data_IF_387901355867
#
_entry.id   IF_387901355867
#
_cell.length_a   1.000
_cell.length_b   1.000
_cell.length_c   1.000
_cell.angle_alpha   90.00
_cell.angle_beta   90.00
_cell.angle_gamma   90.00
#
_symmetry.space_group_name_H-M   'P 1'
#
loop_
_entity.id
_entity.type
_entity.pdbx_description
1 polymer ?
#
# COMPACT_ATOMS: atom_id res chain seq x y z
N UNK A 1 8.85 33.55 -110.15
CA UNK A 1 7.97 34.70 -109.47
C UNK A 1 6.67 33.96 -108.94
N UNK A 2 5.92 33.74 -109.17
CA UNK A 2 4.67 33.06 -108.76
C UNK A 2 4.68 31.45 -107.97
N UNK A 3 5.85 30.78 -108.43
CA UNK A 3 5.50 29.42 -107.63
C UNK A 3 6.42 29.85 -106.23
N UNK A 4 7.05 30.82 -106.40
CA UNK A 4 8.33 31.20 -104.95
C UNK A 4 7.34 32.31 -104.55
N UNK A 5 6.49 33.04 -104.61
CA UNK A 5 5.06 33.75 -103.90
C UNK A 5 4.83 32.63 -103.32
N UNK A 6 3.68 31.43 -104.00
CA UNK A 6 3.05 30.71 -102.95
C UNK A 6 3.78 29.97 -102.34
N UNK A 7 4.89 29.21 -102.93
CA UNK A 7 5.32 29.04 -101.62
C UNK A 7 6.12 29.54 -100.05
N UNK A 8 6.38 30.88 -100.52
CA UNK A 8 6.27 31.94 -99.18
C UNK A 8 5.39 32.07 -98.38
N UNK A 9 4.06 31.85 -99.30
CA UNK A 9 2.42 31.92 -98.29
C UNK A 9 2.20 31.05 -97.59
N UNK A 10 2.46 29.53 -98.36
CA UNK A 10 2.76 28.21 -97.34
C UNK A 10 3.64 28.40 -96.12
N UNK A 11 4.94 28.75 -96.06
CA UNK A 11 5.15 29.08 -94.93
C UNK A 11 4.99 29.99 -93.93
N UNK A 12 4.57 30.94 -94.53
CA UNK A 12 3.96 31.77 -93.74
C UNK A 12 2.87 31.39 -92.70
N UNK A 13 1.82 30.73 -93.23
CA UNK A 13 0.43 30.00 -93.01
C UNK A 13 1.05 29.06 -92.08
N UNK A 14 2.14 28.24 -92.33
CA UNK A 14 3.07 27.31 -91.64
C UNK A 14 3.25 27.98 -90.24
N UNK A 15 4.36 28.41 -90.46
CA UNK A 15 4.89 29.26 -89.24
C UNK A 15 3.49 29.79 -87.74
N UNK A 16 2.93 30.78 -88.38
CA UNK A 16 1.46 31.52 -87.87
C UNK A 16 0.65 30.28 -87.20
N UNK A 17 0.82 28.88 -87.74
CA UNK A 17 -0.16 27.79 -87.49
C UNK A 17 0.70 27.41 -85.88
N UNK A 18 2.01 27.00 -86.29
CA UNK A 18 2.81 26.59 -85.51
C UNK A 18 2.81 27.74 -84.27
N UNK A 19 3.01 29.17 -84.12
CA UNK A 19 2.66 30.17 -83.16
C UNK A 19 1.63 30.15 -82.44
N UNK A 20 0.42 29.51 -83.02
CA UNK A 20 -0.69 29.81 -82.78
C UNK A 20 -0.90 27.99 -81.45
N UNK A 21 -0.23 27.24 -82.31
CA UNK A 21 0.20 25.82 -81.40
C UNK A 21 0.83 25.87 -80.05
N UNK A 22 1.96 26.59 -80.77
CA UNK A 22 2.91 27.48 -79.77
C UNK A 22 2.45 27.73 -78.47
N UNK A 23 1.20 28.79 -78.57
CA UNK A 23 0.70 29.61 -77.67
C UNK A 23 -0.41 28.90 -76.74
N UNK A 24 -1.60 28.10 -77.43
CA UNK A 24 -2.18 27.41 -77.18
C UNK A 24 -1.38 26.03 -76.00
N UNK A 25 -0.61 25.28 -76.17
CA UNK A 25 0.41 24.70 -75.49
C UNK A 25 0.99 25.22 -74.11
N UNK A 26 1.38 26.66 -74.30
CA UNK A 26 1.83 27.50 -73.56
C UNK A 26 0.89 28.32 -72.15
N UNK A 27 -0.18 27.70 -72.74
CA UNK A 27 -2.06 28.35 -72.09
C UNK A 27 -2.42 27.21 -71.24
N UNK A 28 -1.98 26.00 -71.88
CA UNK A 28 -2.63 24.49 -71.18
C UNK A 28 -1.31 24.56 -70.50
N UNK A 29 -0.04 24.20 -70.44
CA UNK A 29 0.51 24.35 -69.68
C UNK A 29 0.89 25.17 -68.15
N UNK A 30 0.36 25.76 -68.97
CA UNK A 30 0.09 27.29 -67.65
C UNK A 30 -1.10 26.91 -66.96
N UNK A 31 -2.29 26.36 -67.24
CA UNK A 31 -3.79 25.59 -66.78
C UNK A 31 -2.65 24.64 -65.97
N UNK A 32 -2.56 23.75 -66.42
CA UNK A 32 -1.93 22.65 -65.70
C UNK A 32 -1.15 22.52 -64.91
N UNK A 33 0.15 24.01 -64.72
CA UNK A 33 0.59 24.14 -63.84
C UNK A 33 -0.03 24.41 -62.60
N UNK A 34 -0.88 25.62 -62.77
CA UNK A 34 -1.73 25.99 -61.70
C UNK A 34 -2.31 24.90 -60.90
N UNK A 35 -3.40 24.26 -61.86
CA UNK A 35 -4.46 23.38 -61.20
C UNK A 35 -3.21 21.93 -60.25
N UNK A 36 -2.16 22.02 -60.97
CA UNK A 36 -1.31 21.10 -60.04
C UNK A 36 -0.66 21.35 -59.42
N UNK A 37 -0.55 22.93 -58.61
CA UNK A 37 0.28 23.55 -57.52
C UNK A 37 -1.34 23.60 -56.73
N UNK A 38 -2.30 24.09 -56.80
CA UNK A 38 -3.69 24.16 -55.99
C UNK A 38 -3.91 22.97 -55.75
N UNK A 39 -3.72 21.67 -56.36
CA UNK A 39 -4.16 20.15 -55.84
C UNK A 39 -2.97 20.10 -54.79
N UNK A 40 -1.45 20.12 -55.05
CA UNK A 40 -0.50 20.45 -54.10
C UNK A 40 -0.80 21.20 -52.84
N UNK A 41 -1.19 21.90 -53.13
CA UNK A 41 -1.89 23.36 -51.99
C UNK A 41 -2.89 22.53 -51.08
N UNK A 42 -3.85 22.03 -51.59
CA UNK A 42 -5.15 21.58 -51.14
C UNK A 42 -4.70 20.04 -49.99
N UNK A 43 -4.04 19.37 -50.94
CA UNK A 43 -3.07 18.05 -50.18
C UNK A 43 -2.04 18.61 -49.30
N UNK A 44 -1.75 19.56 -49.08
CA UNK A 44 -0.58 19.99 -48.10
C UNK A 44 -1.71 20.76 -46.43
N UNK A 45 -2.92 21.31 -47.17
CA UNK A 45 -3.79 22.05 -45.73
C UNK A 45 -4.08 20.66 -45.44
N UNK A 46 -4.83 19.61 -46.11
CA UNK A 46 -5.63 18.53 -45.49
C UNK A 46 -4.54 17.30 -44.70
N UNK A 47 -3.17 17.77 -45.26
CA UNK A 47 -2.40 16.61 -44.60
C UNK A 47 -2.07 18.06 -42.93
N UNK A 48 -1.72 18.76 -43.09
CA UNK A 48 -1.98 19.58 -41.74
C UNK A 48 -2.68 19.49 -41.11
N UNK A 49 -3.78 19.61 -41.33
CA UNK A 49 -5.50 19.39 -40.56
C UNK A 49 -5.49 18.02 -40.09
N UNK A 50 -4.89 16.86 -40.50
CA UNK A 50 -5.14 15.91 -39.91
C UNK A 50 -4.09 14.98 -39.22
N UNK A 51 -2.99 16.01 -39.45
CA UNK A 51 -1.89 16.10 -38.66
C UNK A 51 -1.90 16.49 -37.29
N UNK A 52 -2.45 17.34 -37.20
CA UNK A 52 -2.76 18.86 -36.16
C UNK A 52 -4.18 17.80 -35.10
N UNK A 53 -4.75 16.99 -35.56
CA UNK A 53 -6.51 16.64 -34.85
C UNK A 53 -5.52 14.99 -34.39
N UNK A 54 -4.61 14.83 -35.06
CA UNK A 54 -3.73 13.44 -34.34
C UNK A 54 -2.97 14.11 -33.18
N UNK A 55 -2.11 14.94 -33.32
CA UNK A 55 -1.30 15.72 -32.20
C UNK A 55 -2.47 15.89 -30.79
N UNK A 56 -3.57 16.42 -30.98
CA UNK A 56 -4.16 17.01 -30.61
C UNK A 56 -4.69 15.71 -29.78
N UNK A 57 -4.95 14.43 -30.08
CA UNK A 57 -5.68 13.40 -29.66
C UNK A 57 -4.71 12.82 -28.86
N UNK A 58 -3.16 12.76 -29.25
CA UNK A 58 -2.28 12.00 -28.91
C UNK A 58 -2.00 13.24 -26.85
N UNK A 59 -2.33 14.10 -27.33
CA UNK A 59 -1.82 14.83 -26.00
C UNK A 59 -2.93 15.15 -24.96
N UNK A 60 -4.50 14.56 -25.64
CA UNK A 60 -5.42 14.21 -24.93
C UNK A 60 -4.94 12.69 -24.39
N UNK A 61 -4.83 12.08 -24.69
CA UNK A 61 -4.21 10.50 -23.98
C UNK A 61 -3.13 10.45 -23.26
N UNK A 62 -2.34 11.42 -23.48
CA UNK A 62 -1.12 11.90 -22.86
C UNK A 62 -1.47 12.42 -21.30
N UNK A 63 -2.84 13.39 -21.46
CA UNK A 63 -2.81 14.02 -20.30
C UNK A 63 -3.98 13.22 -19.34
N UNK A 64 -4.50 12.24 -19.61
CA UNK A 64 -5.05 11.18 -19.50
C UNK A 64 -4.76 10.12 -18.97
N UNK A 65 -3.20 9.75 -19.43
CA UNK A 65 -2.11 8.84 -18.44
C UNK A 65 -1.71 9.14 -17.49
N UNK A 66 -0.84 10.51 -17.56
CA UNK A 66 -0.70 11.75 -16.71
C UNK A 66 -1.38 12.02 -15.34
N UNK A 67 -3.01 11.65 -15.53
CA UNK A 67 -3.32 11.63 -14.42
C UNK A 67 -4.07 10.45 -13.64
N UNK A 68 -4.13 9.30 -14.66
CA UNK A 68 -3.60 7.73 -14.12
C UNK A 68 -2.54 7.73 -13.43
N UNK A 69 -1.20 7.81 -13.61
CA UNK A 69 -0.35 7.63 -13.24
C UNK A 69 -0.39 8.39 -12.24
N UNK A 70 -0.44 9.60 -12.25
CA UNK A 70 -0.73 10.40 -10.38
C UNK A 70 -1.19 9.46 -9.59
N UNK A 71 -2.50 9.28 -9.77
CA UNK A 71 -3.05 8.94 -8.49
C UNK A 71 -2.54 7.57 -8.73
N UNK A 72 -1.76 6.61 -9.65
CA UNK A 72 -1.19 5.51 -8.99
C UNK A 72 -0.02 5.62 -8.49
N UNK A 73 0.97 6.74 -8.71
CA UNK A 73 1.79 7.62 -7.45
C UNK A 73 1.76 7.53 -6.30
N UNK A 74 0.07 7.85 -5.92
CA UNK A 74 -0.39 8.18 -4.81
C UNK A 74 -0.64 7.38 -3.84
N UNK A 75 -0.78 6.13 -4.41
CA UNK A 75 -1.39 4.83 -3.32
C UNK A 75 -0.29 4.18 -2.78
N UNK A 76 1.34 4.69 -2.46
CA UNK A 76 2.14 4.13 -1.83
C UNK A 76 1.81 5.57 -0.60
N UNK A 77 1.45 6.68 -0.83
CA UNK A 77 1.13 7.75 0.48
C UNK A 77 0.60 7.48 1.63
N UNK A 78 1.27 6.84 2.89
CA UNK A 78 0.37 6.09 3.93
C UNK A 78 0.72 7.41 4.84
N UNK A 79 1.60 8.26 4.57
CA UNK A 79 1.64 9.51 6.14
C UNK A 79 2.22 10.93 5.19
N UNK A 80 0.76 11.15 5.83
CA UNK A 80 0.86 13.01 5.59
C UNK A 80 1.09 13.56 6.48
N UNK A 81 1.74 14.67 6.80
CA UNK A 81 1.68 15.23 7.85
C UNK A 81 1.60 17.46 7.37
N UNK A 82 0.88 17.24 8.07
CA UNK A 82 0.22 19.04 8.72
C UNK A 82 1.26 19.70 9.11
N UNK A 83 1.91 20.53 8.70
CA UNK A 83 2.44 21.93 9.84
C UNK A 83 2.28 22.92 9.47
N UNK A 84 1.64 23.42 11.35
CA UNK A 84 0.65 24.79 11.56
C UNK A 84 2.13 25.48 12.12
N UNK A 85 2.21 26.71 11.49
CA UNK A 85 3.44 27.82 11.83
C UNK A 85 2.69 28.51 13.00
N UNK A 86 3.38 28.55 13.83
CA UNK A 86 2.57 29.75 15.18
C UNK A 86 1.29 28.98 15.90
N UNK A 87 1.47 27.82 15.84
CA UNK A 87 0.61 27.33 16.47
C UNK A 87 -0.36 27.65 17.91
N UNK A 88 0.46 27.99 18.65
CA UNK A 88 -0.28 28.84 19.70
C UNK A 88 -1.30 29.71 19.38
N UNK A 89 -0.59 30.77 18.22
CA UNK A 89 -1.12 32.16 18.20
C UNK A 89 -2.39 31.99 17.21
N UNK A 90 -2.41 30.84 16.51
CA UNK A 90 -3.66 30.50 15.03
C UNK A 90 -4.58 29.63 15.79
N UNK A 91 -4.23 28.62 16.73
CA UNK A 91 -5.21 27.52 17.36
C UNK A 91 -5.79 28.09 18.37
N UNK A 92 -6.54 29.30 18.27
CA UNK A 92 -7.53 29.74 19.91
C UNK A 92 -8.51 29.24 19.75
N UNK A 93 -9.01 28.98 20.80
CA UNK A 93 -10.14 28.57 21.31
C UNK A 93 -11.39 29.48 21.11
N UNK A 94 -12.51 28.64 20.73
CA UNK A 94 -13.69 30.24 20.34
C UNK A 94 -13.62 31.02 21.65
N UNK A 95 -14.20 32.33 21.34
CA UNK A 95 -14.88 33.39 22.40
C UNK A 95 -15.78 32.70 23.38
N UNK A 96 -15.80 32.76 24.68
CA UNK A 96 -16.81 32.40 25.27
C UNK A 96 -18.41 32.89 24.72
N UNK A 97 -18.35 34.14 24.44
CA UNK A 97 -19.34 34.49 23.97
C UNK A 97 -20.13 34.12 22.52
N UNK A 98 -19.51 33.45 21.95
CA UNK A 98 -20.33 32.49 20.39
C UNK A 98 -20.86 31.12 20.90
N UNK A 99 -21.01 30.57 21.77
CA UNK A 99 -21.74 29.19 22.28
C UNK A 99 -21.18 28.35 21.45
N UNK A 100 -20.08 28.61 20.51
CA UNK A 100 -19.63 27.18 20.10
C UNK A 100 -18.83 26.40 21.08
N UNK A 101 -18.64 24.95 20.91
CA UNK A 101 -18.27 24.48 21.75
C UNK A 101 -16.58 24.21 21.62
N UNK A 102 -16.47 24.67 20.04
CA UNK A 102 -14.75 24.54 19.84
C UNK A 102 -14.93 25.30 18.67
N UNK A 103 -13.46 25.62 18.44
CA UNK A 103 -13.10 26.00 16.36
C UNK A 103 -12.75 25.14 15.93
N UNK A 104 -13.15 25.13 14.92
CA UNK A 104 -12.56 24.00 13.81
C UNK A 104 -11.47 24.80 12.99
N UNK A 105 -10.21 24.01 12.36
CA UNK A 105 -8.83 24.26 11.45
C UNK A 105 -8.81 23.45 10.55
N UNK A 106 -8.61 23.59 8.96
CA UNK A 106 -9.07 22.28 8.14
C UNK A 106 -7.56 22.64 7.39
N UNK A 107 -7.23 21.76 7.36
CA UNK A 107 -5.72 21.32 6.29
C UNK A 107 -6.08 21.83 5.01
N UNK A 108 -4.93 22.14 3.74
CA UNK A 108 -5.30 21.86 2.50
C UNK A 108 -5.64 20.35 1.88
N UNK A 109 -6.76 19.76 1.33
CA UNK A 109 -7.14 18.78 0.61
C UNK A 109 -5.80 17.99 0.40
N UNK A 110 -5.62 16.74 -0.05
CA UNK A 110 -4.56 15.63 -0.17
C UNK A 110 -5.23 14.52 -0.13
N UNK A 111 -4.24 14.03 -1.40
CA UNK A 111 -4.69 12.51 -1.70
C UNK A 111 -3.30 11.59 -0.97
N UNK A 112 -4.26 10.72 -0.48
CA UNK A 112 -3.35 9.78 -0.24
C UNK A 112 -3.95 7.84 0.23
N UNK A 113 -3.20 7.07 -0.01
CA UNK A 113 -3.63 5.46 0.23
C UNK A 113 -5.07 5.20 -0.86
N UNK A 114 -4.70 5.95 -2.13
CA UNK A 114 -6.08 5.83 -2.89
C UNK A 114 -7.50 6.31 -2.59
N UNK A 115 -7.25 7.32 -1.63
CA UNK A 115 -8.29 8.29 -1.07
C UNK A 115 -7.88 9.52 -1.42
N UNK A 116 -8.93 10.18 -2.22
CA UNK A 116 -9.30 11.24 -2.90
C UNK A 116 -9.99 12.55 -1.66
N UNK A 117 -9.63 13.26 -1.89
CA UNK A 117 -9.89 14.53 -1.54
C UNK A 117 -10.09 14.45 0.47
N UNK A 118 -9.38 14.20 0.87
CA UNK A 118 -9.07 13.85 2.15
C UNK A 118 -8.42 14.98 2.56
N UNK A 119 -9.09 15.32 3.90
CA UNK A 119 -8.45 16.59 4.83
C UNK A 119 -8.48 16.67 6.03
N UNK A 120 -7.73 16.98 6.45
CA UNK A 120 -7.71 17.14 8.76
C UNK A 120 -8.80 18.15 8.90
N UNK A 121 -9.40 17.83 10.14
CA UNK A 121 -10.08 18.67 10.76
C UNK A 121 -9.36 18.73 11.88
N UNK A 122 -8.65 19.84 12.59
CA UNK A 122 -8.33 20.10 13.72
C UNK A 122 -9.08 21.08 15.46
N UNK A 123 -9.69 20.03 15.85
CA UNK A 123 -11.19 21.01 16.64
C UNK A 123 -10.35 21.11 18.22
N UNK A 124 -10.22 22.97 18.40
CA UNK A 124 -9.83 23.24 19.74
C UNK A 124 -10.41 23.40 20.58
N UNK A 125 -11.07 22.91 21.70
CA UNK A 125 -12.02 23.26 22.74
C UNK A 125 -11.77 24.04 23.82
N UNK A 126 -12.52 25.10 24.24
CA UNK A 126 -11.98 25.81 25.58
C UNK A 126 -11.90 25.55 26.78
N UNK A 127 -10.78 25.73 27.48
CA UNK A 127 -9.87 24.78 29.10
C UNK A 127 -10.93 24.66 29.95
N UNK A 128 -12.17 25.57 29.47
CA UNK A 128 -13.30 25.29 30.58
C UNK A 128 -14.05 23.72 30.77
N UNK A 129 -14.07 23.55 29.86
CA UNK A 129 -14.72 21.93 29.55
C UNK A 129 -13.93 21.06 29.77
N UNK A 130 -12.85 21.18 30.37
CA UNK A 130 -11.80 20.23 30.27
C UNK A 130 -12.35 18.68 31.31
N UNK A 131 -12.66 17.69 31.52
CA UNK A 131 -13.12 16.60 31.78
C UNK A 131 -12.55 16.42 33.21
N UNK A 132 -11.46 16.93 33.99
CA UNK A 132 -10.42 16.76 35.27
C UNK A 132 -11.11 18.49 36.18
N UNK A 133 -11.67 19.46 35.35
CA UNK A 133 -11.79 19.99 36.62
C UNK A 133 -10.77 21.44 36.60
N UNK A 134 -9.56 20.67 36.40
CA UNK A 134 -8.15 21.30 36.05
C UNK A 134 -8.05 22.39 35.06
N UNK A 135 -8.24 23.81 35.75
CA UNK A 135 -8.42 24.54 34.77
C UNK A 135 -6.77 25.11 34.33
N UNK A 136 -6.41 24.60 33.11
CA UNK A 136 -4.99 25.14 32.29
C UNK A 136 -5.28 26.38 31.70
N UNK A 137 -4.61 27.18 31.77
CA UNK A 137 -3.97 28.97 31.22
C UNK A 137 -3.49 28.56 29.90
N UNK A 138 -4.19 28.55 28.50
CA UNK A 138 -3.68 27.24 27.45
C UNK A 138 -4.42 27.56 26.38
N UNK A 139 -3.48 27.01 25.25
CA UNK A 139 -4.00 26.58 24.22
C UNK A 139 -5.07 25.03 24.53
N UNK A 140 -6.36 25.35 23.68
CA UNK A 140 -7.39 24.05 24.37
C UNK A 140 -7.13 22.92 24.14
N UNK A 141 -7.78 22.00 24.77
CA UNK A 141 -7.58 21.03 24.41
C UNK A 141 -8.13 20.28 22.97
N UNK A 142 -7.33 19.66 22.56
CA UNK A 142 -7.51 19.49 21.09
C UNK A 142 -8.17 17.47 20.65
N UNK A 143 -8.78 18.12 19.27
CA UNK A 143 -9.13 16.46 18.62
C UNK A 143 -8.61 16.81 17.12
N UNK A 144 -8.24 15.75 16.12
CA UNK A 144 -7.92 15.62 15.35
C UNK A 144 -9.36 14.83 14.51
N UNK A 145 -9.97 14.84 13.48
CA UNK A 145 -10.52 14.25 12.08
C UNK A 145 -9.95 14.09 11.19
N UNK A 146 -10.24 13.11 10.16
CA UNK A 146 -9.86 13.16 9.47
C UNK A 146 -11.19 12.91 8.31
N UNK A 147 -11.64 13.92 7.79
CA UNK A 147 -12.65 14.11 6.67
C UNK A 147 -11.96 12.79 5.07
N UNK A 148 -12.93 12.06 4.72
CA UNK A 148 -12.78 11.41 3.82
C UNK A 148 -14.40 11.15 3.09
N UNK A 149 -14.58 10.37 1.22
CA UNK A 149 -15.42 11.01 0.46
C UNK A 149 -16.21 9.51 1.23
N UNK A 150 -17.03 9.33 0.19
CA UNK A 150 -18.35 8.47 0.33
C UNK A 150 -17.31 7.16 0.15
N UNK A 151 -17.87 5.32 0.46
CA UNK A 151 -17.21 4.65 0.33
C UNK A 151 -16.08 4.24 0.38
N UNK A 152 -15.81 4.72 1.13
CA UNK A 152 -13.79 4.13 1.92
C UNK A 152 -14.36 3.69 3.53
N UNK A 153 -13.39 2.49 3.59
CA UNK A 153 -13.04 1.92 4.80
C UNK A 153 -11.47 2.29 4.95
N UNK A 154 -11.37 2.83 6.03
CA UNK A 154 -10.41 3.13 6.82
C UNK A 154 -9.83 3.01 7.72
N UNK A 155 -9.02 2.40 8.09
CA UNK A 155 -7.94 1.81 9.53
C UNK A 155 -6.91 2.83 9.44
N UNK A 156 -6.86 3.76 10.22
CA UNK A 156 -5.47 4.97 10.39
C UNK A 156 -5.40 5.18 11.76
N UNK A 157 -4.10 6.12 12.17
CA UNK A 157 -3.11 6.57 13.28
C UNK A 157 -3.30 8.14 12.60
N UNK A 158 -3.98 8.55 14.08
CA UNK A 158 -4.32 10.57 13.68
C UNK A 158 -3.21 11.12 14.97
N UNK A 159 -2.28 11.69 14.50
CA UNK A 159 -1.18 11.96 15.78
C UNK A 159 -1.65 13.95 15.45
N UNK A 160 -1.18 14.12 16.51
CA UNK A 160 -1.04 15.79 17.25
C UNK A 160 0.36 15.75 17.95
N UNK A 161 1.39 16.26 17.43
CA UNK A 161 2.70 15.88 17.77
C UNK A 161 3.44 14.58 18.20
N UNK A 162 3.54 14.73 19.27
CA UNK A 162 3.81 13.13 19.81
C UNK A 162 2.52 12.34 20.56
N UNK A 163 1.65 12.47 20.49
CA UNK A 163 0.45 12.03 20.97
C UNK A 163 -0.04 11.36 19.58
N UNK A 164 -1.41 10.09 19.82
CA UNK A 164 -1.72 9.70 18.53
C UNK A 164 -2.55 8.50 19.22
N UNK A 165 -3.36 8.07 18.14
CA UNK A 165 -4.81 7.21 18.34
C UNK A 165 -5.14 6.44 17.20
N UNK A 166 -5.28 4.93 16.90
CA UNK A 166 -5.66 4.46 16.05
C UNK A 166 -7.31 4.35 15.88
N UNK A 167 -7.38 4.61 14.84
CA UNK A 167 -9.32 4.42 14.07
C UNK A 167 -9.70 3.74 12.95
N UNK A 168 -10.43 3.13 13.25
CA UNK A 168 -11.02 2.43 11.88
C UNK A 168 -12.48 2.40 11.99
N UNK A 169 -12.80 3.45 10.81
CA UNK A 169 -14.01 3.93 10.35
C UNK A 169 -14.72 3.88 8.68
N UNK A 170 -15.82 3.48 8.61
CA UNK A 170 -16.40 3.14 7.43
C UNK A 170 -17.20 4.94 6.87
N UNK A 171 -16.83 5.50 5.88
CA UNK A 171 -16.93 6.61 5.14
C UNK A 171 -18.64 6.42 3.87
N UNK A 172 -19.56 6.15 4.70
CA UNK A 172 -21.12 6.22 3.87
C UNK A 172 -21.20 7.52 3.28
N UNK A 173 -20.92 8.84 3.68
CA UNK A 173 -20.84 10.15 2.78
C UNK A 173 -19.39 10.69 3.20
N UNK A 174 -19.79 12.39 2.61
CA UNK A 174 -18.08 12.77 3.01
C UNK A 174 -18.22 13.28 4.81
N UNK A 175 -17.92 12.64 5.22
CA UNK A 175 -17.84 13.11 6.61
C UNK A 175 -16.42 12.88 7.55
N UNK A 176 -16.61 13.60 8.73
CA UNK A 176 -15.34 13.43 9.61
C UNK A 176 -15.59 12.06 10.49
N UNK A 177 -14.04 11.21 10.94
CA UNK A 177 -14.17 10.36 11.90
C UNK A 177 -12.70 10.81 12.00
N UNK A 178 -13.00 10.58 13.50
CA UNK A 178 -11.52 11.14 14.20
C UNK A 178 -11.33 11.09 15.81
N UNK A 179 -10.58 11.30 16.43
CA UNK A 179 -10.28 11.20 17.73
C UNK A 179 -11.66 11.92 18.82
N UNK A 180 -11.45 11.29 20.35
CA UNK A 180 -11.84 12.41 20.83
C UNK A 180 -10.88 13.83 21.40
N UNK A 181 -11.24 14.31 22.99
CA UNK A 181 -10.08 15.07 23.35
C UNK A 181 -8.89 14.69 23.68
N UNK A 182 -7.89 14.60 22.10
CA UNK A 182 -6.72 13.81 22.24
C UNK A 182 -4.85 14.25 23.64
N UNK A 183 -5.15 15.39 23.33
CA UNK A 183 -4.23 16.45 24.08
C UNK A 183 -4.39 17.75 24.29
N UNK A 184 -3.75 18.24 25.18
CA UNK A 184 -3.48 20.09 24.73
C UNK A 184 -2.50 20.83 24.21
N UNK A 185 -3.13 21.42 22.71
CA UNK A 185 -1.77 22.29 21.79
C UNK A 185 -0.59 22.58 22.34
N UNK A 186 -0.52 22.91 23.04
CA UNK A 186 0.58 23.59 24.08
C UNK A 186 1.66 22.64 24.23
N UNK A 187 1.18 21.04 24.93
CA UNK A 187 1.74 20.21 25.23
C UNK A 187 2.63 19.93 24.39
N UNK A 188 2.58 20.09 22.66
CA UNK A 188 2.72 19.54 22.04
C UNK A 188 3.26 20.26 20.46
N UNK A 189 3.66 21.90 20.79
CA UNK A 189 4.03 22.41 20.04
C UNK A 189 5.93 22.56 20.30
N UNK A 190 6.22 22.47 19.14
CA UNK A 190 7.52 23.03 19.65
C UNK A 190 8.15 23.60 19.80
N UNK A 191 9.09 24.22 21.06
CA UNK A 191 9.40 25.13 22.10
C UNK A 191 10.35 25.77 21.08
N UNK A 192 11.08 25.43 20.14
CA UNK A 192 12.03 25.76 19.51
C UNK A 192 11.85 26.75 18.24
N UNK A 193 10.35 26.77 17.35
CA UNK A 193 9.81 27.32 16.19
C UNK A 193 8.36 27.30 16.57
N UNK A 194 7.80 27.15 17.62
CA UNK A 194 6.12 27.52 17.83
C UNK A 194 5.68 26.82 16.47
N UNK A 195 5.98 25.35 16.09
CA UNK A 195 5.13 24.52 15.03
C UNK A 195 4.54 23.36 15.55
N UNK A 196 3.19 23.20 15.37
CA UNK A 196 2.65 21.94 15.78
C UNK A 196 2.53 21.17 14.14
N UNK A 197 2.76 19.68 14.45
CA UNK A 197 2.51 18.99 13.19
C UNK A 197 1.59 18.08 13.84
N UNK A 198 0.71 17.93 12.90
CA UNK A 198 -0.61 17.27 12.90
C UNK A 198 -0.75 16.30 11.90
N UNK A 199 -1.03 15.02 11.92
CA UNK A 199 -1.00 14.13 10.64
C UNK A 199 -2.00 13.22 10.96
N UNK A 200 -1.98 12.09 9.41
CA UNK A 200 -2.67 10.85 9.80
C UNK A 200 -1.37 9.77 8.80
N UNK A 201 -1.83 8.47 9.35
CA UNK A 201 -1.16 7.76 8.67
C UNK A 201 -1.76 6.28 8.62
N UNK A 202 -1.98 6.31 7.07
CA UNK A 202 -3.28 4.73 6.54
C UNK A 202 -2.70 4.13 6.37
N UNK A 203 -3.19 3.15 7.55
CA UNK A 203 -2.71 1.86 8.08
C UNK A 203 -3.18 0.76 6.71
N UNK A 204 -4.47 0.92 6.49
CA UNK A 204 -5.22 0.29 5.92
C UNK A 204 -6.31 0.96 4.94
N UNK A 205 -6.56 1.02 3.37
CA UNK A 205 -7.42 1.58 3.19
C UNK A 205 -8.24 0.58 2.07
N UNK A 206 -9.67 0.80 2.03
CA UNK A 206 -10.34 -0.15 1.10
C UNK A 206 -11.09 0.87 0.62
N UNK A 207 -11.25 1.13 -0.53
CA UNK A 207 -12.57 1.99 -1.38
C UNK A 207 -13.30 0.95 -2.45
N UNK A 208 -14.58 1.15 -1.90
CA UNK A 208 -15.48 0.25 -2.50
C UNK A 208 -15.95 1.16 -4.31
N UNK A 209 -15.55 0.97 -4.98
CA UNK A 209 -15.95 1.48 -6.44
C UNK A 209 -17.08 0.72 -6.94
N UNK A 210 -17.96 1.37 -6.94
CA UNK A 210 -19.62 0.60 -7.28
C UNK A 210 -19.12 0.88 -9.02
N UNK A 211 -19.35 0.10 -9.64
CA UNK A 211 -18.74 0.45 -11.19
C UNK A 211 -20.16 0.88 -11.76
N UNK A 212 -20.56 1.85 -12.11
CA UNK A 212 -21.78 2.25 -12.77
C UNK A 212 -22.19 3.83 -12.34
N UNK A 213 -22.21 4.75 -11.86
CA UNK A 213 -22.08 6.64 -11.61
C UNK A 213 -21.49 7.20 -12.03
N UNK A 214 -21.35 7.38 -13.50
CA UNK A 214 -20.28 8.61 -14.31
C UNK A 214 -20.45 9.84 -13.31
N UNK A 215 -19.48 10.24 -12.63
CA UNK A 215 -19.20 11.61 -12.45
C UNK A 215 -20.39 13.06 -11.77
N UNK A 216 -21.04 12.66 -11.03
CA UNK A 216 -21.70 13.99 -10.29
C UNK A 216 -20.46 14.58 -9.27
N UNK A 217 -20.67 15.81 -10.68
CA UNK A 217 -19.38 16.71 -10.58
C UNK A 217 -18.92 17.16 -8.53
N UNK A 218 -17.94 17.70 -7.98
CA UNK A 218 -17.65 17.52 -6.72
C UNK A 218 -18.22 18.14 -6.23
N UNK A 219 -19.07 18.34 -4.97
CA UNK A 219 -19.61 19.21 -4.89
C UNK A 219 -19.24 20.73 -4.38
N UNK A 220 -20.11 22.11 -4.39
CA UNK A 220 -19.01 22.83 -4.46
C UNK A 220 -18.24 23.32 -3.17
N UNK A 221 -17.10 23.42 -3.38
CA UNK A 221 -16.21 23.27 -1.65
C UNK A 221 -16.96 24.77 -1.04
N UNK A 222 -17.25 24.41 0.07
CA UNK A 222 -17.65 24.50 1.58
C UNK A 222 -16.68 26.24 1.59
N UNK A 223 -17.14 27.67 2.29
CA UNK A 223 -16.30 28.63 1.83
C UNK A 223 -15.23 28.23 2.85
N UNK A 224 -13.88 28.17 2.52
CA UNK A 224 -12.98 27.62 2.92
C UNK A 224 -12.10 28.57 3.88
N UNK A 225 -12.25 28.66 4.98
CA UNK A 225 -10.87 29.60 5.49
C UNK A 225 -9.65 29.32 4.13
N UNK A 226 -8.79 30.51 4.53
CA UNK A 226 -7.65 30.38 3.93
C UNK A 226 -6.53 29.26 4.68
N UNK A 227 -6.35 28.46 3.63
CA UNK A 227 -5.51 27.26 3.93
C UNK A 227 -4.38 27.63 5.06
N UNK A 228 -3.95 26.66 6.19
CA UNK A 228 -3.30 27.56 7.18
C UNK A 228 -1.91 26.53 7.70
N UNK A 229 -0.86 26.30 6.52
CA UNK A 229 0.29 25.69 6.84
C UNK A 229 0.29 24.72 5.64
N UNK A 230 1.83 24.06 5.38
CA UNK A 230 2.24 23.40 4.69
C UNK A 230 1.90 21.36 4.82
N UNK A 231 1.61 21.29 4.06
CA UNK A 231 1.36 19.42 3.51
C UNK A 231 2.62 19.19 3.32
N UNK A 232 3.60 17.68 4.22
CA UNK A 232 4.50 16.95 3.90
C UNK A 232 4.21 15.62 3.64
N UNK A 233 4.55 14.91 2.74
CA UNK A 233 3.97 13.53 1.86
C UNK A 233 5.22 12.67 2.38
N UNK A 234 5.14 11.40 3.03
CA UNK A 234 6.02 10.47 3.48
C UNK A 234 5.48 8.92 2.80
N UNK A 235 5.99 8.48 1.50
CA UNK A 235 5.95 7.58 0.78
C UNK A 235 6.31 6.27 1.66
N UNK A 236 5.78 5.45 2.01
CA UNK A 236 6.20 3.95 2.95
C UNK A 236 5.96 3.16 1.73
N UNK A 237 7.38 2.24 1.04
CA UNK A 237 6.68 1.13 0.08
C UNK A 237 6.35 -0.22 0.94
N UNK A 238 5.77 -0.66 0.98
CA UNK A 238 4.75 -1.55 1.91
C UNK A 238 5.80 -2.47 2.00
N UNK A 239 6.53 -2.45 3.50
CA UNK A 239 7.40 -3.88 4.28
C UNK A 239 6.11 -5.30 4.72
N UNK A 240 4.95 -4.97 4.87
CA UNK A 240 3.83 -5.93 5.22
C UNK A 240 3.44 -6.95 4.58
N UNK A 241 3.48 -6.92 2.87
CA UNK A 241 3.91 -8.01 2.41
C UNK A 241 4.68 -9.08 2.16
N UNK A 242 5.87 -8.57 2.60
CA UNK A 242 7.04 -9.14 2.89
C UNK A 242 6.63 -10.46 4.07
N UNK A 243 6.39 -10.02 5.29
CA UNK A 243 6.31 -10.59 6.38
C UNK A 243 4.85 -11.64 6.19
N UNK A 244 3.46 -11.20 5.86
CA UNK A 244 2.97 -11.92 5.10
C UNK A 244 2.73 -12.99 4.38
N UNK A 245 3.40 -13.01 3.44
CA UNK A 245 3.58 -13.75 2.38
C UNK A 245 5.00 -14.45 2.98
N UNK A 246 5.92 -14.54 3.74
CA UNK A 246 7.03 -15.03 4.36
C UNK A 246 6.08 -15.91 5.52
N UNK A 247 5.62 -15.79 5.98
CA UNK A 247 4.40 -16.55 7.19
C UNK A 247 3.51 -17.47 6.33
N UNK A 248 2.61 -17.36 4.98
CA UNK A 248 2.35 -17.97 4.41
C UNK A 248 3.36 -18.78 3.51
N UNK A 249 4.20 -18.51 3.24
CA UNK A 249 5.20 -19.63 2.37
C UNK A 249 6.00 -20.37 3.45
N UNK A 250 6.71 -20.17 4.40
CA UNK A 250 6.88 -20.86 5.88
C UNK A 250 5.99 -21.92 6.24
N UNK A 251 4.50 -21.62 6.29
CA UNK A 251 3.06 -23.03 6.38
C UNK A 251 3.48 -23.61 5.11
N UNK A 252 3.43 -23.25 4.11
CA UNK A 252 3.41 -23.83 2.92
C UNK A 252 4.35 -24.98 2.92
N UNK A 253 6.14 -24.38 3.10
CA UNK A 253 7.52 -25.35 3.64
C UNK A 253 6.51 -26.47 4.82
N UNK A 254 6.32 -25.88 5.91
CA UNK A 254 5.57 -27.18 6.70
C UNK A 254 4.94 -28.59 6.27
N UNK A 255 3.92 -27.59 5.37
CA UNK A 255 3.19 -28.63 4.59
C UNK A 255 3.86 -29.47 3.81
N UNK A 256 5.12 -29.57 3.15
CA UNK A 256 6.34 -30.32 2.67
C UNK A 256 7.33 -31.20 3.28
N UNK A 257 6.99 -30.91 4.94
CA UNK A 257 8.18 -31.54 5.46
C UNK A 257 7.24 -32.85 6.18
N UNK A 258 8.15 -33.98 6.02
CA UNK A 258 7.62 -34.82 5.93
C UNK A 258 8.33 -35.62 7.62
N UNK A 259 9.22 -35.54 7.21
CA UNK A 259 10.61 -36.11 8.51
C UNK A 259 11.30 -34.93 9.30
N UNK A 260 11.45 -35.10 10.62
CA UNK A 260 12.17 -34.23 11.63
C UNK A 260 12.64 -34.85 12.16
N UNK A 261 13.96 -34.93 12.23
CA UNK A 261 15.22 -35.34 13.06
C UNK A 261 15.90 -34.27 13.76
N UNK A 262 16.16 -34.58 15.06
CA UNK A 262 16.54 -33.50 15.94
C UNK A 262 17.96 -34.55 16.63
N UNK A 263 18.97 -34.16 15.94
CA UNK A 263 20.72 -34.35 16.71
C UNK A 263 20.84 -33.97 18.20
N UNK A 264 21.21 -34.79 19.41
CA UNK A 264 21.50 -34.58 20.65
C UNK A 264 23.07 -34.93 20.64
N UNK A 265 23.81 -34.36 20.53
CA UNK A 265 25.51 -34.32 20.67
C UNK A 265 25.38 -35.00 22.55
N UNK A 266 26.68 -35.73 22.10
CA UNK A 266 26.79 -36.11 23.94
C UNK A 266 26.11 -37.35 24.51
N UNK A 267 25.59 -37.54 23.73
CA UNK A 267 23.84 -38.51 24.44
C UNK A 267 24.06 -39.07 25.48
N UNK A 268 25.95 -40.13 25.62
CA UNK A 268 26.13 -40.86 26.64
C UNK A 268 25.99 -40.27 27.68
N UNK A 269 26.61 -38.53 28.09
CA UNK A 269 26.55 -37.72 29.04
C UNK A 269 24.77 -37.31 29.64
N UNK A 270 24.14 -37.37 28.73
CA UNK A 270 22.74 -36.69 29.17
C UNK A 270 22.48 -37.03 30.19
N UNK A 271 22.42 -38.19 31.12
CA UNK A 271 21.71 -38.57 32.12
C UNK A 271 22.60 -38.14 33.35
N UNK A 272 23.38 -38.14 32.64
CA UNK A 272 24.73 -37.20 34.19
C UNK A 272 24.45 -35.94 34.57
N UNK A 273 23.86 -34.62 32.87
CA UNK A 273 23.68 -33.57 32.93
C UNK A 273 22.49 -33.61 33.13
N UNK A 274 21.30 -34.09 33.13
CA UNK A 274 19.93 -33.79 33.68
C UNK A 274 19.24 -34.80 34.89
N UNK A 275 18.70 -33.75 35.34
CA UNK A 275 17.73 -34.51 36.72
C UNK A 275 16.49 -35.57 36.59
N UNK A 276 16.56 -36.51 37.07
CA UNK A 276 15.47 -37.46 36.73
C UNK A 276 14.06 -36.05 36.78
N UNK A 277 13.49 -37.06 35.71
CA UNK A 277 11.71 -36.19 35.34
C UNK A 277 12.63 -34.90 34.37
N UNK A 278 13.69 -34.19 34.58
CA UNK A 278 13.85 -33.19 33.50
C UNK A 278 14.19 -33.02 32.39
N UNK A 279 13.15 -32.46 31.43
CA UNK A 279 13.12 -32.82 29.84
C UNK A 279 14.30 -31.87 29.13
N UNK A 280 14.79 -32.57 28.30
CA UNK A 280 15.36 -31.34 27.15
C UNK A 280 14.24 -31.17 25.87
N UNK A 281 14.41 -30.18 25.43
CA UNK A 281 13.44 -30.03 24.53
C UNK A 281 14.32 -29.62 22.88
N UNK A 282 13.72 -29.71 21.63
CA UNK A 282 14.10 -29.07 20.94
C UNK A 282 13.68 -27.63 20.58
N UNK A 283 14.14 -27.49 19.59
CA UNK A 283 13.64 -25.72 19.20
C UNK A 283 12.19 -26.11 18.17
N UNK A 284 11.62 -25.61 18.28
CA UNK A 284 10.09 -25.09 18.18
C UNK A 284 10.18 -25.72 16.09
N UNK A 285 9.61 -26.32 15.45
CA UNK A 285 9.32 -26.55 14.40
C UNK A 285 8.31 -26.94 13.83
N UNK A 286 7.80 -26.36 12.43
CA UNK A 286 6.76 -26.57 11.44
C UNK A 286 6.62 -28.51 10.84
N UNK A 287 5.79 -29.44 11.08
CA UNK A 287 6.09 -30.15 9.65
C UNK A 287 4.55 -31.03 9.26
N UNK A 288 4.26 -31.14 8.63
CA UNK A 288 2.83 -31.90 8.03
C UNK A 288 2.13 -30.32 7.84
N UNK A 289 2.52 -29.33 7.95
CA UNK A 289 1.20 -27.99 8.08
C UNK A 289 0.92 -27.77 9.13
N UNK A 290 1.74 -28.57 10.37
CA UNK A 290 1.50 -27.98 12.01
C UNK A 290 2.59 -27.20 11.98
N UNK A 291 2.50 -26.16 12.87
CA UNK A 291 3.46 -25.16 13.54
C UNK A 291 3.27 -25.54 14.72
N UNK A 292 4.21 -24.51 15.53
CA UNK A 292 4.40 -24.63 16.93
C UNK A 292 4.88 -26.26 17.06
N UNK A 293 5.12 -27.17 16.70
CA UNK A 293 5.40 -28.51 17.33
C UNK A 293 6.87 -28.37 18.25
N UNK A 294 7.14 -29.78 19.25
CA UNK A 294 8.28 -29.68 19.30
C UNK A 294 8.63 -31.08 19.87
N UNK A 295 9.99 -31.48 20.19
CA UNK A 295 10.10 -32.54 20.91
C UNK A 295 10.67 -32.34 22.26
N UNK A 296 9.90 -33.44 23.11
CA UNK A 296 10.35 -33.36 24.59
C UNK A 296 11.09 -34.50 24.71
N UNK A 297 12.08 -34.71 25.13
CA UNK A 297 12.84 -36.32 25.66
C UNK A 297 13.13 -36.28 27.02
N UNK A 298 13.15 -37.27 27.53
CA UNK A 298 13.56 -37.39 29.36
C UNK A 298 14.62 -38.31 29.31
N UNK A 299 15.85 -38.25 29.30
CA UNK A 299 17.30 -38.73 29.37
C UNK A 299 16.96 -39.78 30.60
N UNK A 300 16.44 -39.85 31.31
CA UNK A 300 16.00 -40.69 32.58
C UNK A 300 14.83 -40.85 32.84
N UNK A 301 13.88 -40.57 32.14
CA UNK A 301 12.55 -41.12 32.02
C UNK A 301 12.18 -39.92 33.03
N UNK A 302 10.24 -40.05 32.38
CA UNK A 302 9.46 -39.05 32.79
C UNK A 302 8.90 -39.92 34.22
N UNK A 303 8.31 -39.41 35.26
CA UNK A 303 7.32 -39.79 36.40
C UNK A 303 6.57 -41.10 36.33
N UNK A 304 7.70 -41.82 36.95
CA UNK A 304 6.64 -43.51 36.78
C UNK A 304 7.50 -44.43 35.45
N UNK A 305 8.18 -43.61 35.08
CA UNK A 305 9.46 -44.49 33.88
C UNK A 305 10.05 -45.52 34.87
N UNK A 306 10.36 -47.07 34.11
CA UNK A 306 11.30 -47.70 34.74
C UNK A 306 12.63 -47.62 34.82
N UNK A 307 13.25 -47.80 35.68
CA UNK A 307 14.59 -47.49 35.68
C UNK A 307 15.82 -47.98 34.39
N UNK A 308 16.54 -46.80 33.88
CA UNK A 308 17.48 -47.10 32.73
C UNK A 308 16.50 -46.66 31.22
N UNK A 309 14.95 -46.66 31.20
CA UNK A 309 14.36 -46.17 30.24
C UNK A 309 14.28 -44.86 30.10
N UNK A 310 14.37 -44.03 28.87
CA UNK A 310 13.92 -42.87 28.54
C UNK A 310 12.82 -42.53 28.32
N UNK A 311 12.11 -41.37 28.04
CA UNK A 311 10.78 -41.48 27.42
C UNK A 311 11.00 -39.77 26.57
N UNK A 312 10.14 -40.19 25.38
CA UNK A 312 9.74 -39.22 24.81
C UNK A 312 8.20 -38.73 24.05
N UNK A 313 8.47 -37.58 23.88
CA UNK A 313 6.95 -37.07 23.52
C UNK A 313 6.74 -36.02 22.06
N UNK A 314 5.74 -35.54 22.00
CA UNK A 314 5.83 -34.74 21.08
C UNK A 314 4.75 -33.86 21.50
N UNK A 315 5.18 -32.46 21.82
CA UNK A 315 3.92 -31.26 21.86
C UNK A 315 3.46 -30.70 20.67
N UNK A 316 2.22 -30.73 20.66
CA UNK A 316 1.43 -29.84 19.50
C UNK A 316 0.48 -28.86 19.43
N UNK A 317 0.14 -28.13 18.81
CA UNK A 317 -1.19 -27.41 19.29
C UNK A 317 -2.46 -27.26 19.30
N UNK A 318 -3.29 -26.98 19.91
CA UNK A 318 -4.65 -27.68 19.94
C UNK A 318 -5.22 -27.42 18.80
N UNK A 319 -6.28 -28.53 18.61
CA UNK A 319 -7.44 -28.57 17.20
C UNK A 319 -6.59 -29.70 16.27
N UNK A 320 -5.31 -30.00 16.28
CA UNK A 320 -4.45 -31.15 15.22
C UNK A 320 -4.75 -32.24 15.55
N UNK A 321 -4.73 -33.07 14.53
CA UNK A 321 -4.81 -34.09 14.65
C UNK A 321 -4.10 -35.11 13.86
N UNK A 322 -2.67 -35.93 14.60
CA UNK A 322 -1.71 -36.42 13.92
C UNK A 322 -1.32 -38.01 14.19
N UNK A 323 -1.53 -38.41 12.79
CA UNK A 323 -1.18 -39.88 12.78
C UNK A 323 0.65 -39.82 12.43
N UNK A 324 1.59 -40.29 13.44
CA UNK A 324 3.20 -40.16 13.44
C UNK A 324 3.83 -41.33 13.24
N UNK A 325 4.93 -41.48 13.00
CA UNK A 325 5.98 -42.09 13.36
C UNK A 325 7.32 -41.34 14.40
N UNK A 326 7.44 -41.53 15.86
CA UNK A 326 8.35 -40.94 16.58
C UNK A 326 9.13 -41.75 16.89
N UNK A 327 10.75 -41.66 16.50
CA UNK A 327 11.93 -42.18 17.12
C UNK A 327 12.68 -42.29 18.01
N UNK A 328 13.58 -42.74 18.93
CA UNK A 328 15.10 -41.88 18.98
C UNK A 328 15.99 -43.18 18.61
N UNK A 329 16.95 -42.84 17.72
CA UNK A 329 17.89 -43.75 16.87
C UNK A 329 16.94 -44.71 16.26
N UNK A 330 17.77 -46.11 16.55
CA UNK A 330 16.72 -47.34 15.65
C UNK A 330 15.57 -47.68 16.49
N UNK A 331 14.89 -46.86 17.60
CA UNK A 331 13.97 -47.35 17.92
C UNK A 331 12.46 -46.28 17.49
N UNK A 332 11.23 -46.85 16.43
CA UNK A 332 10.79 -46.38 15.97
C UNK A 332 9.26 -46.57 16.54
N UNK A 333 8.25 -45.79 16.93
CA UNK A 333 6.88 -45.89 17.15
C UNK A 333 6.17 -45.32 16.49
N UNK A 334 4.99 -46.27 15.93
CA UNK A 334 3.23 -45.16 15.39
C UNK A 334 2.83 -44.76 16.68
N UNK A 335 2.39 -43.58 16.44
CA UNK A 335 1.28 -42.73 17.41
C UNK A 335 0.35 -42.24 16.34
N UNK A 336 -0.87 -42.09 17.13
CA UNK A 336 -1.97 -41.38 16.42
C UNK A 336 -2.43 -40.93 18.02
N UNK A 337 -2.62 -39.56 17.72
CA UNK A 337 -3.54 -38.18 18.72
C UNK A 337 -3.86 -37.41 18.24
N UNK A 338 -5.01 -37.06 19.16
CA UNK A 338 -5.87 -35.37 18.73
C UNK A 338 -5.77 -34.77 19.59
N UNK A 339 -5.09 -33.52 19.45
CA UNK A 339 -4.80 -32.69 20.47
C UNK A 339 -5.87 -31.55 20.59
N UNK A 340 -6.60 -31.83 21.51
CA UNK A 340 -7.93 -30.95 22.24
C UNK A 340 -7.61 -29.99 22.83
N UNK A 341 -6.46 -29.66 23.04
CA UNK A 341 -5.89 -28.59 23.96
C UNK A 341 -4.62 -29.08 24.13
N UNK A 342 -3.49 -27.89 23.68
CA UNK A 342 -2.09 -27.61 23.34
C UNK A 342 -1.07 -28.74 24.74
N UNK A 343 -0.55 -29.46 24.33
CA UNK A 343 -0.13 -30.66 25.11
C UNK A 343 0.72 -31.62 24.55
N UNK A 344 1.47 -32.46 25.12
CA UNK A 344 2.07 -33.19 24.64
C UNK A 344 1.84 -35.12 24.63
N UNK A 345 2.08 -35.16 23.85
CA UNK A 345 1.46 -36.65 23.62
C UNK A 345 2.89 -37.45 22.77
N UNK A 346 2.96 -38.46 24.25
CA UNK A 346 4.43 -39.58 24.04
C UNK A 346 4.34 -41.05 24.98
N UNK A 347 5.43 -41.62 25.15
CA UNK A 347 5.60 -42.45 26.11
C UNK A 347 6.37 -42.49 27.04
N UNK A 348 5.83 -43.05 28.35
CA UNK A 348 7.12 -42.58 29.38
C UNK A 348 8.09 -43.79 29.24
N UNK A 349 7.72 -45.27 28.88
CA UNK A 349 8.77 -46.20 28.74
C UNK A 349 9.15 -46.21 27.08
N UNK A 350 9.77 -44.93 26.77
CA UNK A 350 9.88 -45.73 25.08
C UNK A 350 10.99 -46.43 24.65
N UNK A 351 11.98 -46.24 25.52
CA UNK A 351 13.25 -47.30 25.08
C UNK A 351 14.18 -47.16 26.43
N UNK A 352 15.42 -47.98 26.09
CA UNK A 352 16.53 -48.37 27.34
C UNK A 352 17.37 -47.35 26.60
N UNK A 353 18.23 -46.40 27.21
CA UNK A 353 18.64 -44.93 27.24
C UNK A 353 20.13 -45.95 26.66
N UNK A 354 20.22 -47.14 27.20
CA UNK A 354 21.79 -47.44 27.06
C UNK A 354 22.12 -48.25 25.76
N UNK A 355 20.70 -48.54 24.91
CA UNK A 355 21.00 -48.53 23.59
C UNK A 355 21.33 -47.49 22.25
N UNK A 356 20.43 -46.90 23.14
CA UNK A 356 20.33 -44.87 21.91
C UNK A 356 21.65 -44.64 21.75
N UNK A 357 22.62 -44.18 22.43
CA UNK A 357 23.73 -43.85 21.99
C UNK A 357 24.22 -44.37 20.74
N UNK A 358 24.73 -44.08 19.59
CA UNK A 358 25.54 -44.92 17.98
C UNK A 358 26.53 -44.67 18.97
N UNK A 359 27.66 -45.53 18.77
CA UNK A 359 29.12 -45.84 19.41
C UNK A 359 29.89 -45.24 18.42
N UNK A 360 29.50 -44.82 17.15
CA UNK A 360 30.53 -44.21 16.16
C UNK A 360 30.31 -42.48 16.10
N UNK A 361 29.13 -42.00 17.21
CA UNK A 361 29.08 -40.66 16.98
C UNK A 361 29.20 -40.38 18.87
N UNK A 362 29.79 -40.75 19.54
CA UNK A 362 30.48 -40.51 21.20
C UNK A 362 31.87 -40.29 21.28
#
# INVERSE_FOLDING_TARGET
EARTKEACDQLHARIDGAKTQMEMNRQTAARETAEARQDAADCLAQYSAETDRHLGAIDAEGARVVDVVSRALEVPTRRVEWTIPEAVRMLRPPIAALKQEYASYFSPMFHAASGEDLQLEVRVFPPSLAPDGVSRVGVGNCALYLWASAGMQIAMRLFIGGKQSNIESAYTDRMAHGTKRLCWAEDQVDAADGRLTVGVEILEAIQSTTPGTAGRPPPSPAPCSPALGSLSYIRSVNNRVVPQVRKEVERLQARLVRKVEWLLEDASALPRLFAAVEPICSPVFGAAGVEGMQLIFYPSGYSGATEGFCSLYLFAPAGVSLKFRFGAASQIRDAHNTFDEAGAYGRVNFSRFDVLPDPQDD
#
